data_IF_129136930728
#
_entry.id   IF_129136930728
#
_cell.length_a   1.000
_cell.length_b   1.000
_cell.length_c   1.000
_cell.angle_alpha   90.00
_cell.angle_beta   90.00
_cell.angle_gamma   90.00
#
_symmetry.space_group_name_H-M   'P 1'
#
loop_
_entity.id
_entity.type
_entity.pdbx_description
1 polymer ?
#
# COMPACT_ATOMS: atom_id res chain seq x y z
N UNK A 1 -24.48 -23.16 -0.94
CA UNK A 1 -24.38 -22.46 -2.20
C UNK A 1 -24.37 -20.97 -2.29
N UNK A 2 -25.81 -20.65 -1.37
CA UNK A 2 -25.87 -18.87 -0.80
C UNK A 2 -24.97 -18.47 0.00
N UNK A 3 -23.80 -19.49 0.95
CA UNK A 3 -23.19 -18.59 1.73
C UNK A 3 -21.60 -18.89 1.22
N UNK A 4 -21.57 -19.77 0.11
CA UNK A 4 -19.78 -19.15 -0.47
C UNK A 4 -20.07 -18.27 -1.42
N UNK A 5 -21.18 -18.04 -2.24
CA UNK A 5 -21.31 -16.90 -2.58
C UNK A 5 -21.36 -15.49 -2.22
N UNK A 6 -22.14 -15.63 -0.80
CA UNK A 6 -22.01 -14.11 0.04
C UNK A 6 -20.13 -14.00 0.44
N UNK A 7 -19.91 -15.18 0.94
CA UNK A 7 -18.42 -15.20 1.29
C UNK A 7 -17.46 -14.81 0.04
N UNK A 8 -17.82 -14.64 -1.90
CA UNK A 8 -17.15 -14.49 -2.55
C UNK A 8 -17.04 -13.17 -2.86
N UNK A 9 -18.51 -12.47 -2.42
CA UNK A 9 -18.76 -11.39 -2.76
C UNK A 9 -17.96 -10.28 -1.30
N UNK A 10 -17.97 -10.99 -0.08
CA UNK A 10 -17.01 -10.11 1.14
C UNK A 10 -15.64 -10.12 0.93
N UNK A 11 -15.54 -10.90 -0.05
CA UNK A 11 -13.81 -10.65 -0.28
C UNK A 11 -13.40 -10.15 -1.14
N UNK A 12 -14.06 -10.09 -2.34
CA UNK A 12 -14.14 -9.41 -3.32
C UNK A 12 -14.37 -7.39 -2.81
N UNK A 13 -15.41 -7.65 -1.99
CA UNK A 13 -15.82 -5.77 -1.35
C UNK A 13 -14.67 -5.40 -0.44
N UNK A 14 -13.97 -6.67 0.29
CA UNK A 14 -12.66 -5.89 0.83
C UNK A 14 -11.67 -5.51 0.20
N UNK A 15 -11.31 -6.50 -0.88
CA UNK A 15 -10.23 -6.37 -1.29
C UNK A 15 -10.22 -4.86 -1.96
N UNK A 16 -10.68 -4.73 -2.30
CA UNK A 16 -11.27 -3.19 -3.37
C UNK A 16 -10.51 -1.83 -1.88
N UNK A 17 -9.02 -1.29 -2.70
CA UNK A 17 -9.28 -0.22 -1.60
C UNK A 17 -8.93 1.04 -2.42
N UNK A 18 -8.96 2.13 -2.41
CA UNK A 18 -8.61 3.44 -2.90
C UNK A 18 -7.40 4.06 -2.19
N UNK A 19 -6.82 4.87 -3.15
CA UNK A 19 -5.59 5.55 -3.05
C UNK A 19 -6.01 6.89 -3.25
N UNK A 20 -5.82 8.16 -2.84
CA UNK A 20 -5.73 9.75 -3.37
C UNK A 20 -4.82 9.98 -4.25
N UNK A 21 -5.10 10.94 -4.95
CA UNK A 21 -3.95 11.69 -5.20
C UNK A 21 -2.87 12.45 -4.72
N UNK A 22 -3.01 12.71 -3.94
CA UNK A 22 -2.33 12.80 -2.48
C UNK A 22 -1.39 11.77 -1.51
N UNK A 23 -1.84 10.82 -2.07
CA UNK A 23 -1.26 9.81 -1.42
C UNK A 23 -0.50 8.68 -2.60
N UNK A 24 0.78 8.24 -1.73
CA UNK A 24 0.94 6.70 -2.54
C UNK A 24 1.03 5.68 -1.60
N UNK A 25 0.86 4.58 -2.15
CA UNK A 25 0.45 3.38 -2.09
C UNK A 25 2.07 2.17 -2.07
N UNK A 26 2.34 2.15 -0.24
CA UNK A 26 3.39 1.04 -0.07
C UNK A 26 2.92 -0.45 -0.29
N UNK A 27 2.97 -1.55 -0.80
CA UNK A 27 2.30 -2.52 -0.68
C UNK A 27 3.20 -2.97 -0.41
N UNK A 28 2.75 -3.93 1.01
CA UNK A 28 3.67 -5.12 1.00
C UNK A 28 3.16 -6.50 1.22
N UNK A 29 3.44 -7.73 0.76
CA UNK A 29 3.02 -8.87 0.56
C UNK A 29 3.87 -10.23 1.60
N UNK A 30 3.41 -10.19 2.20
CA UNK A 30 3.60 -11.30 3.45
C UNK A 30 4.70 -10.87 4.26
N UNK A 31 4.83 -9.46 4.35
CA UNK A 31 5.78 -8.81 5.11
C UNK A 31 6.85 -8.26 4.63
N UNK A 32 7.41 -8.63 3.47
CA UNK A 32 8.03 -8.27 2.46
C UNK A 32 7.41 -6.97 1.50
N UNK A 33 8.69 -5.63 1.44
CA UNK A 33 8.13 -4.98 0.72
C UNK A 33 7.81 -5.17 -0.67
N UNK A 34 6.87 -5.13 -1.67
CA UNK A 34 6.62 -6.00 -3.34
C UNK A 34 6.85 -4.65 -4.11
N UNK A 35 5.56 -3.51 -4.16
CA UNK A 35 6.13 -2.37 -5.23
C UNK A 35 5.19 -1.20 -4.35
N UNK A 36 5.45 0.23 -5.38
CA UNK A 36 4.99 1.05 -5.16
C UNK A 36 3.62 0.90 -6.10
N UNK A 37 2.49 1.86 -5.22
CA UNK A 37 1.27 2.02 -6.23
C UNK A 37 1.25 2.85 -6.14
N UNK A 38 0.52 3.48 -7.35
CA UNK A 38 -0.10 4.92 -7.43
C UNK A 38 -1.47 5.22 -7.13
N UNK A 39 -1.56 7.02 -7.53
CA UNK A 39 -3.34 6.76 -6.57
C UNK A 39 -3.98 6.18 -7.91
N UNK A 40 -5.16 6.20 -7.24
CA UNK A 40 -5.96 5.21 -8.10
C UNK A 40 -6.64 3.81 -6.92
N UNK A 41 -7.41 2.90 -8.03
CA UNK A 41 -7.93 1.79 -6.97
C UNK A 41 -6.94 0.70 -7.39
N UNK A 42 -6.91 0.44 -6.18
CA UNK A 42 -5.84 -0.99 -6.14
C UNK A 42 -6.86 -2.59 -5.51
N UNK A 43 -6.59 -3.15 -6.00
CA UNK A 43 -7.13 -4.40 -5.49
C UNK A 43 -5.68 -5.61 -4.64
N UNK A 44 -5.81 -5.26 -3.08
CA UNK A 44 -4.86 -5.56 -2.09
C UNK A 44 -5.57 -6.98 -1.06
N UNK A 45 -5.05 -8.08 -1.45
CA UNK A 45 -5.88 -9.43 -1.28
C UNK A 45 -5.45 -8.95 0.56
N UNK A 46 -6.56 -8.86 1.59
CA UNK A 46 -6.04 -8.20 2.98
C UNK A 46 -5.86 -9.39 3.75
N UNK A 47 -5.46 -10.40 3.58
CA UNK A 47 -4.81 -11.54 4.22
C UNK A 47 -3.10 -11.82 4.01
N UNK A 48 -3.06 -11.57 2.88
CA UNK A 48 -1.55 -11.99 2.85
C UNK A 48 -1.03 -10.03 2.16
N UNK A 49 -1.45 -9.48 1.75
CA UNK A 49 -0.65 -7.91 1.18
C UNK A 49 -1.11 -6.89 2.31
N UNK A 50 -0.87 -5.60 2.74
CA UNK A 50 -1.33 -4.70 3.55
C UNK A 50 -0.43 -3.37 3.05
N UNK A 51 -1.64 -2.60 2.97
CA UNK A 51 -1.43 -1.14 1.85
C UNK A 51 -1.10 0.24 2.84
N UNK A 52 0.39 0.77 3.07
CA UNK A 52 0.46 2.08 3.74
C UNK A 52 0.44 3.08 3.07
N UNK A 53 -0.15 3.91 3.14
CA UNK A 53 -0.41 5.36 2.69
C UNK A 53 0.34 6.26 2.96
N UNK A 54 1.10 6.78 2.11
CA UNK A 54 1.95 7.70 2.39
C UNK A 54 1.89 9.06 1.60
N UNK A 55 1.81 10.40 2.70
CA UNK A 55 1.28 11.28 1.97
C UNK A 55 2.13 12.36 1.26
N UNK A 56 2.39 12.32 -0.22
CA UNK A 56 3.28 12.86 -1.15
C UNK A 56 3.47 14.07 -1.00
N UNK A 57 2.92 14.87 0.07
CA UNK A 57 2.76 16.78 -0.07
C UNK A 57 3.67 16.52 0.94
N UNK A 58 4.18 15.52 1.56
CA UNK A 58 5.74 16.27 2.57
C UNK A 58 7.20 15.48 2.01
N UNK A 59 7.86 16.23 2.08
CA UNK A 59 9.58 16.35 1.51
C UNK A 59 9.88 15.10 1.83
N UNK A 60 9.74 14.21 2.74
CA UNK A 60 10.72 13.11 3.34
C UNK A 60 10.05 11.96 2.68
N UNK A 61 8.64 11.93 2.24
CA UNK A 61 7.95 10.67 1.91
C UNK A 61 8.47 10.85 0.50
N UNK A 62 8.48 12.06 -0.09
CA UNK A 62 9.09 11.73 -1.83
C UNK A 62 10.27 11.55 -2.09
N UNK A 63 11.24 11.57 -0.65
CA UNK A 63 12.71 11.07 -0.57
C UNK A 63 12.42 9.55 -0.48
N UNK A 64 11.73 8.89 0.36
CA UNK A 64 11.45 7.99 0.40
C UNK A 64 10.75 7.00 -0.87
N UNK A 65 9.74 7.80 -1.45
CA UNK A 65 9.78 6.90 -2.93
C UNK A 65 10.99 6.84 -3.91
N UNK A 66 11.69 8.17 -3.98
CA UNK A 66 12.88 8.16 -5.01
C UNK A 66 14.02 7.35 -4.64
N UNK A 67 14.08 6.77 -2.94
CA UNK A 67 15.24 5.96 -2.79
C UNK A 67 14.73 4.84 -3.32
N UNK A 68 13.03 4.29 -2.62
CA UNK A 68 12.24 2.76 -3.74
C UNK A 68 12.39 2.68 -4.51
N UNK A 69 12.61 3.50 -5.58
CA UNK A 69 12.81 3.40 -6.72
C UNK A 69 13.94 3.12 -6.93
N UNK A 70 14.91 3.59 -6.82
CA UNK A 70 16.81 3.66 -6.88
C UNK A 70 16.93 2.22 -6.57
N UNK A 71 16.54 2.03 -5.08
CA UNK A 71 17.41 0.49 -4.60
C UNK A 71 16.76 -0.38 -4.47
N UNK A 72 15.46 -0.22 -4.86
CA UNK A 72 13.96 -1.30 -4.91
C UNK A 72 13.58 -1.76 -3.20
N UNK A 73 14.01 -0.89 -2.19
CA UNK A 73 13.86 -1.01 -0.81
C UNK A 73 13.37 -0.47 -0.07
N UNK A 74 12.74 -0.30 0.77
CA UNK A 74 11.85 0.72 2.00
C UNK A 74 13.26 1.10 2.48
N UNK A 75 13.68 2.49 2.92
CA UNK A 75 14.70 2.56 3.71
C UNK A 75 13.89 2.74 5.48
N UNK A 76 14.45 2.02 6.17
CA UNK A 76 13.76 2.01 7.59
C UNK A 76 13.49 2.96 8.50
N UNK A 77 14.54 3.93 7.90
CA UNK A 77 14.87 5.39 8.99
C UNK A 77 13.84 6.56 8.57
N UNK A 78 13.64 6.06 7.16
CA UNK A 78 12.88 7.34 6.21
C UNK A 78 11.39 7.20 6.64
N UNK A 79 11.38 5.56 6.54
CA UNK A 79 9.77 4.98 7.05
C UNK A 79 9.34 5.53 8.33
N UNK A 80 9.91 4.97 9.27
CA UNK A 80 9.65 5.70 10.79
C UNK A 80 9.23 7.10 11.05
N UNK A 81 9.83 8.09 10.05
CA UNK A 81 9.65 9.34 10.20
C UNK A 81 8.59 9.45 9.53
N UNK A 82 8.33 8.99 8.13
CA UNK A 82 7.08 9.12 7.43
C UNK A 82 5.76 8.65 7.61
N UNK A 83 5.49 7.21 8.13
CA UNK A 83 4.45 6.23 8.91
C UNK A 83 4.04 6.56 10.39
N UNK A 84 5.10 6.90 11.07
CA UNK A 84 4.96 6.73 12.56
C UNK A 84 4.93 8.36 13.42
N UNK A 85 5.71 8.97 12.70
CA UNK A 85 5.65 10.77 12.83
C UNK A 85 4.18 11.14 12.68
#
# INVERSE_FOLDING_TARGET
MIYILLSILVVIGVSIRRVTQHHQAIIYTLGNYTRLGQPGWHIVIPVVQSIILINTTHPEAQKLIAQIQAKGDVDEELYKKVVIA
#
